data_IF_655659465420
#
_entry.id   IF_655659465420
#
_cell.length_a   1.000
_cell.length_b   1.000
_cell.length_c   1.000
_cell.angle_alpha   90.00
_cell.angle_beta   90.00
_cell.angle_gamma   90.00
#
_symmetry.space_group_name_H-M   'P 1'
#
loop_
_entity.id
_entity.type
_entity.pdbx_description
1 polymer ?
#
# COMPACT_ATOMS: atom_id res chain seq x y z
N UNK A 1 -9.98 -7.82 -18.21
CA UNK A 1 -11.63 -7.37 -19.45
C UNK A 1 -11.18 -5.85 -19.65
N UNK A 2 -11.42 -5.37 -21.24
CA UNK A 2 -11.22 -4.17 -21.24
C UNK A 2 -12.51 -3.03 -20.72
N UNK A 3 -13.61 -3.62 -20.38
CA UNK A 3 -14.08 -2.86 -19.48
C UNK A 3 -13.41 -2.62 -18.06
N UNK A 4 -12.86 -3.02 -17.65
CA UNK A 4 -12.53 -2.72 -16.13
C UNK A 4 -11.67 -2.03 -16.37
N UNK A 5 -10.53 -2.12 -17.39
CA UNK A 5 -9.68 -1.09 -17.88
C UNK A 5 -10.23 0.06 -17.99
N UNK A 6 -10.97 0.44 -18.60
CA UNK A 6 -11.82 1.53 -19.46
C UNK A 6 -12.67 2.04 -17.85
N UNK A 7 -12.45 1.64 -16.98
CA UNK A 7 -13.52 2.31 -15.71
C UNK A 7 -11.98 2.36 -14.90
N UNK A 8 -11.08 2.17 -14.39
CA UNK A 8 -10.43 2.07 -13.97
C UNK A 8 -8.83 3.60 -14.52
N UNK A 9 -9.01 3.48 -15.94
CA UNK A 9 -8.13 4.92 -16.57
C UNK A 9 -8.99 5.87 -15.80
N UNK A 10 -10.44 6.47 -15.87
CA UNK A 10 -10.79 6.97 -15.07
C UNK A 10 -11.11 7.68 -13.59
N UNK A 11 -10.80 6.55 -12.89
CA UNK A 11 -10.68 6.58 -11.24
C UNK A 11 -9.81 7.31 -11.34
N UNK A 12 -9.70 8.10 -10.39
CA UNK A 12 -8.86 9.38 -9.33
C UNK A 12 -8.02 8.04 -7.98
N UNK A 13 -6.96 8.52 -8.29
CA UNK A 13 -5.62 7.94 -7.22
C UNK A 13 -6.58 7.32 -6.00
N UNK A 14 -7.15 8.16 -5.59
CA UNK A 14 -7.80 8.51 -4.12
C UNK A 14 -8.98 7.22 -3.63
N UNK A 15 -9.50 7.00 -4.96
CA UNK A 15 -10.70 6.28 -5.11
C UNK A 15 -9.99 4.57 -5.15
N UNK A 16 -9.00 4.21 -5.69
CA UNK A 16 -8.34 3.23 -5.75
C UNK A 16 -7.66 2.98 -4.25
N UNK A 17 -7.41 4.01 -3.25
CA UNK A 17 -7.31 3.90 -2.34
C UNK A 17 -8.45 3.42 -1.12
N UNK A 18 -9.31 4.28 -1.53
CA UNK A 18 -10.84 3.90 -1.06
C UNK A 18 -10.99 2.69 -0.58
N UNK A 19 -10.86 1.67 -2.35
CA UNK A 19 -11.32 0.49 -2.71
C UNK A 19 -10.31 -0.76 -1.31
N UNK A 20 -9.42 -0.17 -0.52
CA UNK A 20 -8.73 -0.95 0.46
C UNK A 20 -10.29 -0.92 1.77
N UNK A 21 -11.15 -0.10 1.39
CA UNK A 21 -11.91 -0.03 2.91
C UNK A 21 -12.83 -0.72 2.90
N UNK A 22 -13.32 -1.56 1.61
CA UNK A 22 -14.08 -2.44 1.45
C UNK A 22 -14.57 -3.45 1.92
N UNK A 23 -12.79 -4.10 2.70
CA UNK A 23 -13.08 -5.28 3.48
C UNK A 23 -13.02 -4.83 4.52
N UNK A 24 -13.12 -3.44 5.31
CA UNK A 24 -12.63 -2.55 6.48
C UNK A 24 -14.61 -2.87 7.25
N UNK A 25 -14.74 -3.62 8.00
CA UNK A 25 -15.77 -3.43 8.96
C UNK A 25 -16.10 -2.67 9.51
N UNK A 26 -15.45 -1.63 10.04
CA UNK A 26 -15.56 -0.16 10.98
C UNK A 26 -15.32 0.94 10.34
N UNK A 27 -14.28 0.90 9.49
CA UNK A 27 -14.52 2.35 8.61
C UNK A 27 -14.89 2.25 7.39
N UNK A 28 -15.43 1.31 7.32
CA UNK A 28 -16.44 1.31 5.98
C UNK A 28 -17.58 1.93 6.07
N UNK A 29 -18.16 1.80 7.04
CA UNK A 29 -19.49 2.40 7.87
C UNK A 29 -19.38 3.58 8.28
N UNK A 30 -18.39 4.00 7.99
CA UNK A 30 -18.34 5.58 8.45
C UNK A 30 -18.48 6.68 7.75
N UNK A 31 -19.10 7.99 7.99
CA UNK A 31 -19.47 9.00 6.59
C UNK A 31 -18.48 9.06 5.34
N UNK A 32 -18.87 9.15 4.59
CA UNK A 32 -18.26 9.39 3.03
C UNK A 32 -16.49 10.16 3.34
N UNK A 33 -16.95 11.58 4.11
CA UNK A 33 -15.57 12.86 4.95
C UNK A 33 -14.57 11.98 5.72
N UNK A 34 -15.44 11.17 6.16
CA UNK A 34 -14.07 10.78 7.23
C UNK A 34 -13.61 9.26 6.48
N UNK A 35 -14.12 8.90 5.65
CA UNK A 35 -13.11 7.38 4.74
C UNK A 35 -12.24 8.30 3.81
N UNK A 36 -12.28 9.55 3.40
CA UNK A 36 -11.94 10.03 2.24
C UNK A 36 -10.38 10.75 3.42
N UNK A 37 -10.84 11.85 4.18
CA UNK A 37 -9.82 11.63 5.36
C UNK A 37 -9.14 11.18 5.49
N UNK A 38 -8.97 9.56 6.16
CA UNK A 38 -7.99 8.66 6.35
C UNK A 38 -7.51 8.36 4.81
N UNK A 39 -7.76 7.99 4.02
CA UNK A 39 -7.68 8.08 2.31
C UNK A 39 -6.31 8.58 1.90
N UNK A 40 -6.67 10.15 2.54
CA UNK A 40 -5.87 11.47 2.25
C UNK A 40 -4.24 11.12 2.79
N UNK A 41 -4.80 10.77 4.32
CA UNK A 41 -3.58 10.40 5.61
C UNK A 41 -2.71 10.03 4.99
N UNK A 42 -3.17 8.75 4.68
CA UNK A 42 -1.90 7.36 4.08
C UNK A 42 -1.48 7.69 3.09
N UNK A 43 -1.76 8.46 1.74
CA UNK A 43 -1.23 9.64 0.68
C UNK A 43 -0.25 10.52 1.05
N UNK A 44 -0.38 11.21 1.99
CA UNK A 44 0.16 11.90 2.67
C UNK A 44 1.70 11.19 2.96
N UNK A 45 1.42 10.03 3.76
CA UNK A 45 2.26 9.37 4.39
C UNK A 45 3.08 8.36 3.56
N UNK A 46 2.29 8.02 2.07
CA UNK A 46 2.92 7.36 1.14
C UNK A 46 3.95 8.79 0.16
N UNK A 47 3.33 9.90 0.40
CA UNK A 47 3.78 11.48 -0.01
C UNK A 47 3.28 11.28 -1.67
N UNK A 48 2.57 11.01 -1.38
CA UNK A 48 1.31 10.76 -3.04
C UNK A 48 -0.04 11.94 -2.64
N UNK A 49 -0.34 12.64 -1.54
CA UNK A 49 -1.58 13.42 -1.28
C UNK A 49 -1.71 14.14 -2.66
N UNK A 50 -0.57 14.84 -3.16
CA UNK A 50 -1.20 15.63 -4.51
C UNK A 50 -1.96 15.10 -5.86
N UNK A 51 -1.36 13.94 -5.78
CA UNK A 51 -1.55 12.70 -6.91
C UNK A 51 -3.60 12.35 -6.60
N UNK A 52 -4.08 12.84 -5.19
CA UNK A 52 -5.43 12.02 -5.33
C UNK A 52 -6.61 12.19 -6.51
N UNK A 53 -6.37 13.23 -7.22
CA UNK A 53 -7.38 13.36 -7.95
C UNK A 53 -7.09 13.09 -9.25
N UNK A 54 -5.95 12.90 -9.68
CA UNK A 54 -5.29 12.10 -10.83
C UNK A 54 -5.83 11.02 -10.94
N UNK A 55 -6.15 10.67 -12.25
CA UNK A 55 -6.39 8.79 -13.00
C UNK A 55 -5.51 8.42 -12.38
N UNK A 56 -5.51 7.07 -11.91
CA UNK A 56 -4.67 6.37 -10.97
C UNK A 56 -3.68 5.74 -12.55
N UNK A 57 -4.01 5.28 -13.74
CA UNK A 57 -3.95 5.03 -15.09
C UNK A 57 -2.25 5.91 -15.42
N UNK A 58 -3.10 7.12 -15.01
CA UNK A 58 -1.85 8.05 -15.66
C UNK A 58 -0.76 8.59 -14.74
N UNK A 59 -0.29 7.40 -13.52
CA UNK A 59 0.43 7.95 -12.54
C UNK A 59 1.35 6.97 -12.92
N UNK A 60 2.88 7.63 -12.86
CA UNK A 60 3.95 6.50 -12.76
C UNK A 60 3.88 5.17 -12.46
N UNK A 61 4.59 3.69 -12.29
CA UNK A 61 4.93 2.89 -12.18
C UNK A 61 4.80 3.14 -10.75
N UNK A 62 5.67 4.04 -9.90
CA UNK A 62 6.23 4.21 -8.49
C UNK A 62 5.37 4.57 -8.12
N UNK A 63 4.13 5.73 -8.42
CA UNK A 63 3.20 6.31 -7.90
C UNK A 63 2.42 5.22 -7.95
N UNK A 64 2.10 4.82 -8.97
CA UNK A 64 1.05 3.49 -8.93
C UNK A 64 1.48 2.86 -7.55
N UNK A 65 2.52 2.15 -7.50
CA UNK A 65 3.08 1.54 -6.98
C UNK A 65 2.55 2.01 -4.94
N UNK A 66 3.17 3.05 -4.84
CA UNK A 66 2.63 3.70 -3.55
C UNK A 66 1.30 3.78 -3.63
N UNK A 67 0.43 3.74 -4.25
CA UNK A 67 -1.25 4.24 -4.11
C UNK A 67 -1.57 2.95 -3.77
N UNK A 68 -1.39 1.64 -4.41
CA UNK A 68 -1.33 0.38 -4.05
C UNK A 68 -0.78 0.03 -2.51
N UNK A 69 0.01 0.53 -2.48
CA UNK A 69 0.71 0.09 -0.60
C UNK A 69 -0.10 1.18 0.32
N UNK A 70 -0.60 2.77 -0.47
CA UNK A 70 -2.06 3.32 0.46
C UNK A 70 -2.95 2.60 0.77
N UNK A 71 -3.38 2.18 -0.31
CA UNK A 71 -4.87 1.06 0.02
C UNK A 71 -4.66 -0.11 0.70
N UNK A 72 -3.37 -0.55 0.66
CA UNK A 72 -3.16 -2.09 1.55
C UNK A 72 -3.63 -1.06 3.25
N UNK A 73 -2.79 -0.71 3.32
CA UNK A 73 -2.77 -0.01 4.89
C UNK A 73 -4.22 0.72 5.09
N UNK A 74 -4.95 1.38 4.28
CA UNK A 74 -5.96 2.57 5.09
C UNK A 74 -6.98 1.43 5.60
N UNK A 75 -7.06 0.46 5.66
CA UNK A 75 -8.50 -0.75 6.34
C UNK A 75 -7.34 -1.16 7.68
N UNK A 76 -6.53 -0.63 8.24
CA UNK A 76 -5.76 -0.78 9.59
C UNK A 76 -5.86 -2.56 9.82
N UNK A 77 -4.96 -3.29 8.55
CA UNK A 77 -5.13 -4.75 9.26
C UNK A 77 -4.14 -5.00 10.23
N UNK A 78 -4.94 -6.07 10.89
CA UNK A 78 -3.96 -7.02 11.73
C UNK A 78 -2.95 -7.95 11.18
N UNK A 79 -3.19 -8.34 10.04
CA UNK A 79 -2.74 -9.22 8.79
C UNK A 79 -2.30 -8.47 7.92
N UNK A 80 -1.17 -8.12 7.57
CA UNK A 80 -0.79 -7.48 6.08
C UNK A 80 0.39 -8.55 5.33
N UNK A 81 0.37 -8.39 4.04
CA UNK A 81 1.04 -9.41 2.84
C UNK A 81 1.32 -8.31 2.04
N UNK A 82 2.53 -8.11 1.94
CA UNK A 82 3.01 -7.64 1.30
C UNK A 82 4.21 -8.45 -0.10
N UNK A 83 3.57 -8.39 -1.00
CA UNK A 83 4.74 -8.91 -2.22
C UNK A 83 5.40 -7.66 -3.19
N UNK A 84 6.41 -7.76 -3.28
CA UNK A 84 7.89 -6.88 -3.44
C UNK A 84 7.50 -5.44 -3.66
N UNK A 85 7.11 -5.30 -2.25
CA UNK A 85 6.77 -4.28 -1.81
C UNK A 85 7.38 -2.41 -2.68
N UNK A 86 8.91 -2.86 -2.21
CA UNK A 86 9.88 -1.92 -2.63
C UNK A 86 10.37 -2.20 -4.16
N UNK A 87 9.24 -2.86 -4.87
CA UNK A 87 9.94 -3.15 -6.46
C UNK A 87 9.46 -2.08 -7.32
N UNK A 88 10.31 -1.14 -8.37
CA UNK A 88 10.11 0.01 -8.95
C UNK A 88 10.11 1.22 -8.31
N UNK A 89 10.42 0.86 -7.33
CA UNK A 89 10.86 2.41 -6.27
C UNK A 89 11.88 2.82 -6.16
N UNK A 90 12.28 4.07 -6.35
CA UNK A 90 13.91 5.23 -6.03
C UNK A 90 14.24 5.13 -4.71
N UNK A 91 15.30 5.52 -4.56
CA UNK A 91 15.77 5.39 -3.37
C UNK A 91 15.06 5.71 -1.97
N UNK A 92 14.63 7.06 -2.27
CA UNK A 92 13.88 8.04 -1.52
C UNK A 92 12.60 7.45 -0.98
N UNK A 93 11.65 6.73 -2.38
CA UNK A 93 10.84 6.10 -1.56
C UNK A 93 11.00 4.82 -1.21
N UNK A 94 12.40 4.24 -1.20
CA UNK A 94 12.41 2.48 -0.82
C UNK A 94 12.46 3.69 0.75
N UNK A 95 13.03 4.34 0.97
CA UNK A 95 13.50 4.45 2.51
C UNK A 95 11.90 4.44 3.17
N UNK A 96 11.01 5.56 2.46
CA UNK A 96 9.76 5.91 2.71
C UNK A 96 8.75 4.96 3.47
N UNK A 97 8.85 4.05 2.23
CA UNK A 97 7.81 2.19 2.52
C UNK A 97 8.83 1.76 3.61
N UNK A 98 10.08 1.33 3.77
CA UNK A 98 10.60 1.08 4.49
C UNK A 98 10.41 1.27 6.41
N UNK A 99 10.14 2.49 6.53
CA UNK A 99 10.10 3.47 7.47
C UNK A 99 8.27 3.05 7.69
N UNK A 100 7.54 3.32 6.92
CA UNK A 100 6.37 2.61 7.50
C UNK A 100 5.96 1.32 7.66
N UNK A 101 6.88 0.30 6.66
CA UNK A 101 6.61 -0.88 7.02
C UNK A 101 7.26 -1.42 9.01
N UNK A 102 8.49 -0.58 9.09
CA UNK A 102 8.53 -0.73 10.46
C UNK A 102 7.95 -0.43 11.52
N UNK A 103 7.22 0.98 11.24
CA UNK A 103 6.43 1.63 12.04
C UNK A 103 5.05 0.69 12.66
N UNK A 104 4.64 -0.04 11.22
CA UNK A 104 3.66 -1.42 11.49
C UNK A 104 4.18 -2.17 11.82
N UNK A 105 5.38 -2.75 11.88
CA UNK A 105 5.56 -4.13 12.84
C UNK A 105 5.89 -3.54 13.71
N UNK A 106 6.22 -2.61 14.62
CA UNK A 106 6.42 -2.51 16.13
C UNK A 106 5.14 -2.14 16.82
N UNK A 107 3.93 -2.09 16.17
CA UNK A 107 2.70 -2.43 16.84
C UNK A 107 2.56 -3.78 17.02
N UNK A 108 2.17 -3.93 18.47
CA UNK A 108 2.02 -5.31 18.88
C UNK A 108 0.83 -6.30 18.53
N UNK A 109 -0.26 -5.64 17.85
CA UNK A 109 -1.38 -6.51 17.21
C UNK A 109 -1.22 -6.54 15.91
N UNK A 110 -0.39 -6.39 15.33
CA UNK A 110 0.33 -6.53 13.73
C UNK A 110 1.10 -7.43 13.73
N UNK A 111 0.68 -8.42 12.78
CA UNK A 111 2.16 -9.56 11.79
C UNK A 111 1.78 -8.48 10.63
N UNK A 112 2.94 -8.75 10.19
CA UNK A 112 3.32 -8.91 8.98
C UNK A 112 4.47 -10.35 8.34
N UNK A 113 3.68 -10.04 6.61
CA UNK A 113 4.50 -11.08 6.01
C UNK A 113 4.84 -10.39 4.84
N UNK A 114 6.09 -10.67 4.49
CA UNK A 114 6.83 -9.74 3.10
C UNK A 114 7.35 -10.64 2.58
N UNK A 115 7.25 -10.61 0.90
CA UNK A 115 7.71 -11.25 0.21
C UNK A 115 8.83 -10.41 -0.77
N UNK A 116 10.19 -10.60 -0.90
CA UNK A 116 10.79 -10.65 -1.07
C UNK A 116 11.90 -11.13 -1.85
N UNK A 117 12.66 -11.15 -2.98
CA UNK A 117 13.91 -11.54 -3.37
C UNK A 117 15.25 -11.15 -3.20
N UNK A 118 15.04 -9.99 -2.31
CA UNK A 118 16.32 -9.27 -2.08
C UNK A 118 16.10 -8.68 -0.36
N UNK A 119 17.43 -9.55 0.11
CA UNK A 119 17.39 -9.70 1.87
C UNK A 119 17.84 -8.07 2.54
N UNK A 120 18.28 -7.35 1.40
CA UNK A 120 18.92 -6.15 2.13
C UNK A 120 17.43 -5.35 1.99
N UNK A 121 16.63 -5.45 1.08
CA UNK A 121 15.44 -4.88 1.41
C UNK A 121 14.32 -5.20 2.57
N UNK A 122 14.43 -6.57 3.80
CA UNK A 122 14.30 -6.35 4.82
C UNK A 122 14.27 -5.78 5.84
N UNK A 123 13.28 -5.01 6.67
CA UNK A 123 13.53 -4.38 7.68
C UNK A 123 13.75 -4.80 8.70
N UNK A 124 14.65 -4.74 9.56
CA UNK A 124 15.39 -4.52 10.86
C UNK A 124 14.80 -5.34 11.74
N UNK A 125 12.96 -5.03 11.85
CA UNK A 125 12.08 -5.50 12.75
C UNK A 125 11.67 -6.79 12.40
N UNK A 126 12.44 -7.40 10.79
CA UNK A 126 11.18 -9.10 10.93
C UNK A 126 12.33 -9.84 12.35
N UNK A 127 11.64 -10.21 12.54
CA UNK A 127 11.92 -11.47 13.41
C UNK A 127 12.35 -12.96 13.01
N UNK A 128 11.29 -13.23 12.03
CA UNK A 128 11.83 -14.40 11.15
C UNK A 128 11.54 -14.59 9.78
N UNK A 129 12.55 -15.44 9.17
CA UNK A 129 12.41 -15.40 7.55
C UNK A 129 12.27 -16.51 7.19
N UNK A 130 11.76 -16.87 6.10
CA UNK A 130 11.15 -18.12 5.53
C UNK A 130 11.47 -18.36 4.35
N UNK A 131 13.06 -19.18 3.50
CA UNK A 131 13.24 -18.93 2.30
C UNK A 131 12.66 -20.04 1.68
N UNK A 132 12.30 -19.70 0.63
CA UNK A 132 11.74 -20.44 -0.12
C UNK A 132 12.32 -20.38 -1.61
N UNK A 133 12.93 -21.66 -2.51
CA UNK A 133 13.37 -21.92 -3.45
C UNK A 133 12.66 -22.03 -4.85
N UNK A 134 12.20 -21.68 -5.47
CA UNK A 134 11.37 -22.06 -6.92
C UNK A 134 12.36 -23.16 -7.67
N UNK A 135 11.72 -24.31 -7.67
CA UNK A 135 12.15 -25.15 -9.05
C UNK A 135 11.57 -24.80 -9.86
N UNK A 136 12.62 -24.62 -10.97
CA UNK A 136 11.65 -24.09 -12.13
C UNK A 136 12.82 -24.73 -12.85
#
# INVERSE_FOLDING_TARGET
PEMHRAYLKNLPAIEIVASGLHDSIGLYKRPHQEQMAVCEWWMDVFGIASLKDKPFLQLSSGEQRLALLARAFVKDPELLILDEPLHGLDTFNRRRVKKVIEAFCRRQDKTMIMVTHYESELPDVISDRLFLRRNR
#
